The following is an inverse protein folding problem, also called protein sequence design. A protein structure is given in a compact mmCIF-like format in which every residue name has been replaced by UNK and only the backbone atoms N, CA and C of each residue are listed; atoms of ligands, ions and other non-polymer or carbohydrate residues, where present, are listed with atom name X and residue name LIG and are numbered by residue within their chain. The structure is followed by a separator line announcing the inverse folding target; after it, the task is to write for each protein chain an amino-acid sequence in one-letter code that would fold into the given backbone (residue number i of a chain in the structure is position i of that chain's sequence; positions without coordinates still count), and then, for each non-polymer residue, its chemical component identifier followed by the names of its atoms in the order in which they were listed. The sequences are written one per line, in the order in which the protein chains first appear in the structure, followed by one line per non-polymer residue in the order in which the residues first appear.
data_IF_759065579799
#
_entry.id   IF_759065579799
#
_cell.length_a   1.000
_cell.length_b   1.000
_cell.length_c   1.000
_cell.angle_alpha   90.00
_cell.angle_beta   90.00
_cell.angle_gamma   90.00
#
_symmetry.space_group_name_H-M   'P 1'
#
loop_
_entity.id
_entity.type
_entity.pdbx_description
1 polymer ?
#
# COMPACT_ATOMS: atom_id res chain seq x y z
N UNK A 1 3.16 13.14 10.63
CA UNK A 1 2.37 12.19 10.08
C UNK A 1 1.19 12.50 9.43
N UNK A 2 0.76 12.00 8.38
CA UNK A 2 0.46 12.99 7.61
C UNK A 2 0.78 14.05 6.66
N UNK A 3 0.81 13.71 4.84
CA UNK A 3 1.47 14.69 4.56
C UNK A 3 -0.35 15.24 3.99
N UNK A 4 0.08 16.49 4.00
CA UNK A 4 -1.19 16.98 3.77
C UNK A 4 -1.62 16.59 2.00
N UNK A 5 -2.41 15.79 1.88
CA UNK A 5 -2.36 14.82 0.40
C UNK A 5 -2.70 13.25 0.91
N UNK A 6 -3.20 12.57 1.64
CA UNK A 6 -3.01 11.65 1.98
C UNK A 6 -4.68 11.25 2.36
N UNK A 7 -5.59 10.94 1.67
CA UNK A 7 -6.96 10.68 2.34
C UNK A 7 -6.98 9.57 2.58
N UNK A 8 -6.65 9.11 4.04
CA UNK A 8 -6.85 7.63 4.72
C UNK A 8 -8.23 7.33 3.82
N UNK A 9 -8.19 5.54 3.23
CA UNK A 9 -9.02 5.09 2.87
C UNK A 9 -9.75 4.25 4.15
N UNK A 10 -10.59 4.47 4.04
CA UNK A 10 -11.35 3.55 5.62
C UNK A 10 -11.16 1.95 4.67
N UNK A 11 -11.30 0.80 5.83
CA UNK A 11 -11.37 -0.41 5.35
C UNK A 11 -12.03 -0.97 4.30
N UNK A 12 -12.92 -0.41 3.94
CA UNK A 12 -14.09 -0.90 2.92
C UNK A 12 -13.59 -0.17 1.55
N UNK A 13 -13.51 0.99 1.91
CA UNK A 13 -13.06 1.56 0.44
C UNK A 13 -11.09 1.23 0.20
N UNK A 14 -10.80 0.53 0.78
CA UNK A 14 -9.55 -0.30 0.07
C UNK A 14 -9.62 -1.60 0.06
N UNK A 15 -10.55 -2.25 0.23
CA UNK A 15 -11.11 -3.30 -0.13
C UNK A 15 -11.39 -3.13 -1.77
N UNK A 16 -12.83 -2.02 -1.70
CA UNK A 16 -13.01 -2.17 -3.07
C UNK A 16 -11.87 -1.52 -4.57
N UNK A 17 -10.67 -0.89 -3.92
CA UNK A 17 -9.63 -0.37 -4.81
C UNK A 17 -8.51 -1.90 -4.39
N UNK A 18 -8.47 -2.57 -3.75
CA UNK A 18 -7.47 -3.86 -3.69
C UNK A 18 -7.23 -4.48 -5.17
N UNK A 19 -8.39 -4.57 -5.77
CA UNK A 19 -8.51 -5.34 -6.97
C UNK A 19 -7.46 -5.00 -7.99
N UNK A 20 -7.23 -3.12 -7.81
CA UNK A 20 -6.66 -2.50 -8.63
C UNK A 20 -5.16 -2.43 -8.04
N UNK A 21 -4.99 -2.63 -6.76
CA UNK A 21 -3.38 -2.19 -6.51
C UNK A 21 -2.41 -3.33 -6.59
N UNK A 22 -0.92 -3.21 -6.45
CA UNK A 22 -0.19 -3.80 -6.39
C UNK A 22 0.89 -3.50 -5.06
N UNK A 23 1.27 -5.06 -4.58
CA UNK A 23 2.02 -4.77 -3.34
C UNK A 23 3.50 -4.25 -4.01
N UNK A 24 3.81 -3.06 -3.45
CA UNK A 24 5.19 -2.11 -3.87
C UNK A 24 6.19 -2.83 -2.80
N UNK A 25 6.21 -3.06 -1.79
CA UNK A 25 7.35 -3.23 -0.57
C UNK A 25 6.36 -3.62 0.52
N UNK A 26 6.61 -4.48 1.01
CA UNK A 26 6.69 -5.42 2.79
C UNK A 26 7.77 -5.25 3.60
N UNK A 27 7.29 -4.14 4.55
CA UNK A 27 8.43 -4.11 5.56
C UNK A 27 8.17 -4.48 6.86
N UNK A 28 9.44 -5.08 7.70
CA UNK A 28 8.90 -5.32 8.64
C UNK A 28 10.54 -4.72 9.57
N UNK A 29 10.08 -4.45 11.12
CA UNK A 29 11.03 -3.54 11.81
C UNK A 29 10.84 -3.67 13.66
N UNK A 30 11.83 -4.09 14.11
CA UNK A 30 11.40 -4.67 15.39
C UNK A 30 12.07 -3.29 16.19
N UNK A 31 11.09 -3.09 17.17
CA UNK A 31 11.14 -2.04 18.71
C UNK A 31 10.88 -3.24 19.69
N UNK A 32 11.92 -2.48 20.27
CA UNK A 32 11.67 -2.97 22.03
C UNK A 32 11.52 -4.96 22.04
N UNK A 33 11.75 -5.19 20.82
CA UNK A 33 11.60 -7.11 21.54
C UNK A 33 10.31 -7.35 20.25
N UNK A 34 9.36 -6.28 20.10
CA UNK A 34 7.84 -6.12 19.41
C UNK A 34 8.15 -5.84 17.85
N UNK A 35 7.75 -7.12 17.27
CA UNK A 35 7.53 -6.87 15.47
C UNK A 35 6.85 -6.24 14.60
N UNK A 36 7.04 -4.88 14.53
CA UNK A 36 6.02 -4.54 13.46
C UNK A 36 6.24 -4.38 12.00
N UNK A 37 5.27 -4.44 11.19
CA UNK A 37 5.20 -4.35 9.51
C UNK A 37 4.07 -3.51 9.21
N UNK A 38 4.31 -3.36 7.66
CA UNK A 38 3.41 -3.07 7.39
C UNK A 38 3.48 -2.92 5.42
N UNK A 39 2.75 -3.28 4.46
CA UNK A 39 2.34 -3.06 2.88
C UNK A 39 2.21 -1.60 2.80
N UNK A 40 3.12 -1.80 1.43
CA UNK A 40 2.89 -0.21 0.69
C UNK A 40 1.80 -1.01 -1.05
N UNK A 41 0.95 -0.25 -0.68
CA UNK A 41 -0.01 -0.27 -1.86
C UNK A 41 0.63 0.55 -2.80
N UNK A 42 0.37 -0.01 -4.35
CA UNK A 42 0.40 1.41 -5.76
C UNK A 42 -0.79 0.81 -6.33
N UNK A 43 -1.44 2.09 -7.07
CA UNK A 43 -2.40 1.82 -8.07
C UNK A 43 -1.46 1.11 -8.89
N UNK A 44 -2.07 0.36 -9.63
CA UNK A 44 -1.44 -0.67 -10.95
C UNK A 44 -1.98 0.96 -11.95
N UNK A 45 -0.98 1.72 -12.86
CA UNK A 45 -0.87 2.23 -14.05
C UNK A 45 -1.80 1.51 -15.15
N UNK A 46 -1.94 2.33 -16.03
CA UNK A 46 -2.35 1.17 -17.45
C UNK A 46 -1.25 0.91 -18.43
N UNK A 47 -0.22 1.44 -18.03
CA UNK A 47 1.47 1.45 -18.57
C UNK A 47 1.87 0.28 -17.96
N UNK A 48 1.26 -0.68 -17.11
CA UNK A 48 2.07 -1.70 -16.60
C UNK A 48 1.86 -3.08 -17.53
N UNK A 49 0.72 -2.41 -18.69
CA UNK A 49 0.28 -3.61 -19.17
C UNK A 49 1.00 -3.94 -20.89
N UNK A 50 2.33 -3.00 -20.98
CA UNK A 50 2.76 -3.05 -21.92
C UNK A 50 4.65 -2.87 -21.71
N UNK A 51 5.22 -4.23 -21.14
CA UNK A 51 6.44 -4.36 -21.45
C UNK A 51 6.62 -6.12 -21.34
N UNK A 52 6.67 -6.46 -22.28
CA UNK A 52 6.93 -8.13 -22.75
C UNK A 52 8.47 -7.67 -22.26
#
# INVERSE_FOLDING_TARGET
PGERGDTPLCHVDFAVVQKWLVCEETWTQTLGGTEFGGTVWRLRTDRENTTS
#
